data_IF_530242364505
#
_entry.id   IF_530242364505
#
_cell.length_a   1.000
_cell.length_b   1.000
_cell.length_c   1.000
_cell.angle_alpha   90.00
_cell.angle_beta   90.00
_cell.angle_gamma   90.00
#
_symmetry.space_group_name_H-M   'P 1'
#
loop_
_entity.id
_entity.type
_entity.pdbx_description
1 polymer ?
#
# COMPACT_ATOMS: atom_id res chain seq x y z
N UNK A 1 20.94 18.25 25.69
CA UNK A 1 21.49 18.20 24.23
C UNK A 1 20.69 17.65 23.38
N UNK A 2 19.22 18.39 23.75
CA UNK A 2 17.95 17.97 23.45
C UNK A 2 17.75 18.78 21.74
N UNK A 3 18.44 18.56 21.09
CA UNK A 3 18.48 19.18 19.32
C UNK A 3 17.37 18.23 19.03
N UNK A 4 15.86 19.16 19.28
CA UNK A 4 14.65 19.08 18.20
C UNK A 4 13.81 18.32 18.41
N UNK A 5 13.34 17.94 19.67
CA UNK A 5 11.79 16.96 19.96
C UNK A 5 11.07 16.83 18.89
N UNK A 6 10.11 15.61 19.04
CA UNK A 6 8.98 15.38 18.22
C UNK A 6 8.46 15.94 17.08
N UNK A 7 8.07 17.33 18.22
CA UNK A 7 7.40 18.51 17.29
C UNK A 7 8.35 18.71 15.84
N UNK A 8 9.18 18.89 15.76
CA UNK A 8 10.47 19.25 14.41
C UNK A 8 10.00 18.28 13.74
N UNK A 9 9.97 16.57 14.02
CA UNK A 9 9.76 15.85 12.90
C UNK A 9 8.94 15.84 12.23
N UNK A 10 7.48 16.35 12.46
CA UNK A 10 6.49 16.69 12.48
C UNK A 10 6.11 17.88 11.62
N UNK A 11 6.76 18.67 11.46
CA UNK A 11 6.89 19.74 10.44
C UNK A 11 7.61 19.72 9.75
N UNK A 12 9.14 19.00 9.59
CA UNK A 12 9.03 18.25 8.57
C UNK A 12 8.98 17.18 7.52
N UNK A 13 8.10 16.32 8.44
CA UNK A 13 6.93 15.22 7.43
C UNK A 13 6.06 16.30 6.29
N UNK A 14 6.00 17.13 7.23
CA UNK A 14 4.36 18.24 6.89
C UNK A 14 4.98 18.79 5.34
N UNK A 15 6.20 19.69 5.48
CA UNK A 15 7.12 20.19 4.34
C UNK A 15 7.49 19.39 3.47
N UNK A 16 7.92 18.15 3.75
CA UNK A 16 8.19 16.83 3.04
C UNK A 16 6.59 16.64 1.99
N UNK A 17 5.82 16.35 2.21
CA UNK A 17 4.58 16.30 2.03
C UNK A 17 3.99 17.93 1.20
N UNK A 18 4.28 18.40 1.82
CA UNK A 18 4.04 19.90 0.25
C UNK A 18 4.75 20.08 -0.77
N UNK A 19 6.71 19.54 -1.02
CA UNK A 19 7.05 19.56 -1.84
C UNK A 19 7.28 18.32 -2.63
N UNK A 20 7.01 17.12 -2.14
CA UNK A 20 6.81 16.11 -2.93
C UNK A 20 5.33 16.03 -3.26
N UNK A 21 4.45 16.76 -2.78
CA UNK A 21 2.58 16.00 -3.05
C UNK A 21 2.13 14.78 -2.66
N UNK A 22 1.03 14.88 -2.11
CA UNK A 22 0.21 13.53 -1.92
C UNK A 22 0.47 12.76 -2.52
N UNK A 23 0.21 12.83 -4.27
CA UNK A 23 0.03 12.09 -5.38
C UNK A 23 0.82 11.28 -5.55
N UNK A 24 2.17 12.43 -5.49
CA UNK A 24 3.77 11.32 -5.73
C UNK A 24 4.12 10.53 -4.38
N UNK A 25 3.71 10.50 -3.00
CA UNK A 25 3.77 9.94 -2.08
C UNK A 25 2.51 8.70 -2.15
N UNK A 26 1.79 8.90 -2.38
CA UNK A 26 0.54 7.73 -2.41
C UNK A 26 0.93 7.04 -3.68
N UNK A 27 2.06 6.98 -4.56
CA UNK A 27 2.15 5.94 -5.45
C UNK A 27 3.14 5.42 -5.11
N UNK A 28 4.51 5.94 -4.59
CA UNK A 28 5.83 5.33 -3.63
C UNK A 28 5.43 4.63 -2.63
N UNK A 29 4.60 5.35 -1.85
CA UNK A 29 3.99 4.50 -1.03
C UNK A 29 3.15 3.55 -0.58
N UNK A 30 2.34 2.62 -1.91
CA UNK A 30 1.36 2.05 -2.13
C UNK A 30 2.28 1.05 -2.45
N UNK A 31 3.48 0.88 -3.21
CA UNK A 31 4.68 0.06 -3.55
C UNK A 31 5.16 -0.52 -2.65
N UNK A 32 5.86 0.62 -1.79
CA UNK A 32 6.80 0.50 -0.94
C UNK A 32 5.74 0.00 0.41
N UNK A 33 4.26 -0.05 0.64
CA UNK A 33 3.52 -0.19 1.50
C UNK A 33 2.87 -2.15 1.51
N UNK A 34 2.85 -2.34 0.13
CA UNK A 34 2.46 -3.40 -0.15
C UNK A 34 3.88 -4.73 0.30
N UNK A 35 5.37 -4.03 -0.17
CA UNK A 35 6.50 -4.92 0.20
C UNK A 35 6.86 -4.77 1.82
N UNK A 36 6.24 -3.94 2.67
CA UNK A 36 6.05 -3.92 4.37
C UNK A 36 5.03 -4.71 4.53
N UNK A 37 4.24 -5.11 3.38
CA UNK A 37 2.57 -5.53 4.13
C UNK A 37 3.47 -6.88 4.52
N UNK A 38 3.57 -7.84 3.05
CA UNK A 38 4.11 -9.15 3.57
C UNK A 38 5.35 -9.48 4.59
N UNK A 39 5.90 -8.36 4.72
CA UNK A 39 6.86 -8.63 5.85
C UNK A 39 6.08 -8.35 7.42
N UNK A 40 5.12 -7.51 7.53
CA UNK A 40 4.56 -7.45 8.71
C UNK A 40 3.33 -8.56 8.57
N UNK A 41 2.90 -9.20 7.99
CA UNK A 41 2.15 -10.36 7.99
C UNK A 41 2.93 -11.58 8.47
N UNK A 42 4.35 -11.77 7.63
CA UNK A 42 5.35 -13.44 8.00
C UNK A 42 5.49 -12.63 9.65
N UNK A 43 6.09 -11.27 9.99
CA UNK A 43 5.99 -11.12 11.30
C UNK A 43 5.28 -11.66 12.02
N UNK A 44 3.89 -11.45 11.92
CA UNK A 44 2.30 -11.64 12.65
C UNK A 44 2.25 -13.14 12.52
N UNK A 45 2.77 -14.17 11.77
CA UNK A 45 2.33 -15.54 11.49
C UNK A 45 3.02 -16.17 12.74
N UNK A 46 2.81 -16.36 13.59
CA UNK A 46 2.87 -17.76 14.53
C UNK A 46 1.11 -18.42 14.54
N UNK A 47 0.31 -18.15 13.96
CA UNK A 47 -0.86 -18.83 14.25
C UNK A 47 -1.72 -18.73 13.05
N UNK A 48 -1.61 -18.60 12.05
CA UNK A 48 -2.68 -18.54 10.92
C UNK A 48 -2.35 -18.82 9.36
N UNK A 49 -2.71 -19.51 8.17
CA UNK A 49 -2.12 -19.33 6.91
C UNK A 49 -2.35 -18.64 6.24
N UNK A 50 -1.30 -17.91 5.88
CA UNK A 50 -1.21 -16.94 4.60
C UNK A 50 -1.81 -17.21 3.63
N UNK A 51 -3.14 -16.96 3.47
CA UNK A 51 -3.70 -17.61 2.49
C UNK A 51 -4.81 -16.09 1.59
N UNK A 52 -4.52 -15.02 1.76
CA UNK A 52 -5.16 -13.71 0.86
C UNK A 52 -4.62 -12.76 1.11
N UNK A 53 -3.97 -12.21 0.24
CA UNK A 53 -3.96 -10.59 0.47
C UNK A 53 -2.78 -10.12 -1.34
N UNK A 54 -3.35 -10.54 -1.96
CA UNK A 54 -2.95 -10.05 -3.36
C UNK A 54 -4.53 -9.77 -4.00
N UNK A 55 -4.66 -8.63 -4.07
CA UNK A 55 -5.92 -7.83 -4.72
C UNK A 55 -5.51 -7.69 -6.11
N UNK A 56 -5.08 -8.89 -7.21
CA UNK A 56 -4.87 -8.27 -8.98
C UNK A 56 -5.23 -9.17 -9.80
N UNK A 57 -6.23 -10.04 -8.89
CA UNK A 57 -6.45 -11.05 -9.96
C UNK A 57 -8.31 -11.04 -10.24
N UNK A 58 -8.55 -9.96 -9.49
CA UNK A 58 -10.66 -9.72 -9.80
C UNK A 58 -10.82 -8.66 -10.95
N UNK A 59 -10.02 -8.33 -11.51
CA UNK A 59 -10.43 -7.10 -12.53
C UNK A 59 -10.22 -7.60 -13.82
N UNK A 60 -9.03 -8.32 -14.20
CA UNK A 60 -8.74 -8.96 -15.68
C UNK A 60 -9.68 -9.92 -15.81
N UNK A 61 -10.71 -11.20 -15.05
CA UNK A 61 -11.45 -12.17 -14.92
C UNK A 61 -12.99 -11.56 -14.99
N UNK A 62 -13.17 -10.28 -14.42
CA UNK A 62 -14.43 -10.16 -14.42
C UNK A 62 -15.02 -9.26 -16.11
N UNK A 63 -14.10 -8.58 -16.86
CA UNK A 63 -14.39 -8.38 -18.10
C UNK A 63 -14.43 -9.10 -19.11
N UNK A 64 -13.43 -10.49 -19.21
CA UNK A 64 -13.68 -11.53 -19.91
C UNK A 64 -15.17 -12.32 -19.83
N UNK A 65 -15.90 -12.83 -18.18
CA UNK A 65 -16.92 -13.36 -18.55
C UNK A 65 -17.90 -12.43 -18.72
N UNK A 66 -17.86 -11.22 -18.97
CA UNK A 66 -19.46 -10.62 -19.20
C UNK A 66 -19.40 -10.25 -20.82
N UNK A 67 -17.67 -10.85 -21.43
CA UNK A 67 -17.70 -10.54 -23.07
C UNK A 67 -18.34 -12.06 -23.68
N UNK A 68 -18.28 -13.20 -22.95
CA UNK A 68 -18.31 -14.30 -23.17
C UNK A 68 -20.00 -13.79 -23.21
N UNK A 69 -20.82 -13.65 -22.48
CA UNK A 69 -22.16 -13.67 -22.08
C UNK A 69 -23.02 -12.67 -23.00
N UNK A 70 -21.67 -11.75 -22.87
CA UNK A 70 -23.10 -11.00 -24.44
C UNK A 70 -22.80 -11.22 -25.90
N UNK A 71 -22.16 -12.27 -25.93
CA UNK A 71 -21.84 -12.46 -27.62
C UNK A 71 -22.70 -14.19 -27.62
N UNK A 72 -23.75 -14.57 -27.10
CA UNK A 72 -23.82 -15.95 -27.49
C UNK A 72 -25.92 -15.81 -26.83
#
# INVERSE_FOLDING_TARGET
>A
MGAWGIGHWIVVLVVVLLVFGTKRLRGAGKDIGEAVRGFREGMREPEKPAGQLGDERTDASKTEAERDRAQH
#
